data_IF_315566383108
#
_entry.id   IF_315566383108
#
_cell.length_a   1.000
_cell.length_b   1.000
_cell.length_c   1.000
_cell.angle_alpha   90.00
_cell.angle_beta   90.00
_cell.angle_gamma   90.00
#
_symmetry.space_group_name_H-M   'P 1'
#
loop_
_entity.id
_entity.type
_entity.pdbx_description
1 polymer ?
#
# COMPACT_ATOMS: atom_id res chain seq x y z
N UNK A 1 3.44 17.96 -17.27
CA UNK A 1 4.64 18.21 -16.36
C UNK A 1 4.99 16.45 -16.40
N UNK A 2 6.15 16.20 -16.18
CA UNK A 2 7.01 14.85 -16.47
C UNK A 2 7.35 14.83 -14.61
N UNK A 3 7.92 13.42 -14.71
CA UNK A 3 8.31 13.11 -12.85
C UNK A 3 8.85 11.73 -13.44
N UNK A 4 9.83 11.46 -12.54
CA UNK A 4 10.95 9.94 -12.71
C UNK A 4 10.50 9.36 -11.51
N UNK A 5 10.57 8.23 -11.68
CA UNK A 5 10.10 7.37 -10.40
C UNK A 5 10.45 5.64 -11.00
N UNK A 6 11.04 5.52 -9.73
CA UNK A 6 11.00 3.83 -9.52
C UNK A 6 9.86 2.67 -10.12
N UNK A 7 10.16 2.09 -10.86
CA UNK A 7 9.12 1.03 -11.22
C UNK A 7 8.33 -0.17 -9.88
N UNK A 8 7.78 -0.47 -9.96
CA UNK A 8 7.27 -1.49 -8.84
C UNK A 8 8.46 -2.92 -8.83
N UNK A 9 8.69 -3.26 -9.79
CA UNK A 9 9.88 -4.42 -9.94
C UNK A 9 10.99 -3.90 -8.80
N UNK A 10 11.54 -2.62 -9.14
CA UNK A 10 12.71 -2.34 -8.08
C UNK A 10 12.27 -1.77 -6.72
N UNK A 11 11.32 -1.39 -6.72
CA UNK A 11 10.71 -1.64 -5.25
C UNK A 11 10.47 -2.71 -4.29
N UNK A 12 9.91 -3.30 -4.92
CA UNK A 12 9.62 -5.17 -4.59
C UNK A 12 10.88 -6.10 -4.30
N UNK A 13 12.10 -5.29 -5.32
CA UNK A 13 13.67 -6.15 -4.93
C UNK A 13 14.29 -5.49 -3.46
N UNK A 14 13.68 -4.71 -2.79
CA UNK A 14 14.06 -4.21 -1.16
C UNK A 14 14.12 -5.12 -0.20
N UNK A 15 14.71 -4.81 0.60
CA UNK A 15 15.09 -6.18 1.93
C UNK A 15 14.12 -5.84 2.58
N UNK A 16 13.23 -4.48 2.63
CA UNK A 16 12.30 -4.14 3.91
C UNK A 16 11.52 -3.17 3.18
N UNK A 17 10.38 -2.73 3.01
CA UNK A 17 9.78 -1.95 2.47
C UNK A 17 8.63 -1.51 4.04
N UNK A 18 9.00 -0.26 4.24
CA UNK A 18 8.13 0.92 5.14
C UNK A 18 7.44 1.79 4.59
N UNK A 19 5.36 1.48 4.81
CA UNK A 19 4.64 2.74 4.18
C UNK A 19 4.37 3.21 5.45
N UNK A 20 4.01 4.60 5.57
CA UNK A 20 3.33 5.45 6.16
C UNK A 20 2.12 5.78 5.61
N UNK A 21 1.28 5.62 5.42
CA UNK A 21 0.06 6.05 5.39
C UNK A 21 -1.56 6.96 6.54
N UNK A 22 -0.93 8.54 6.95
CA UNK A 22 -1.92 9.07 8.21
C UNK A 22 -3.18 9.70 6.93
N UNK A 23 -4.16 9.91 7.41
CA UNK A 23 -5.60 10.56 6.94
C UNK A 23 -6.19 9.90 6.24
N UNK A 24 -7.67 10.23 6.42
CA UNK A 24 -9.17 9.46 6.33
C UNK A 24 -8.89 9.56 4.86
N UNK A 25 -8.92 10.49 3.64
CA UNK A 25 -8.56 10.44 2.77
C UNK A 25 -7.68 9.37 1.90
N UNK A 26 -6.83 8.86 2.66
CA UNK A 26 -6.50 7.55 2.20
C UNK A 26 -6.99 6.14 2.49
N UNK A 27 -8.10 6.13 2.92
CA UNK A 27 -8.57 4.89 3.62
C UNK A 27 -9.12 3.95 2.77
N UNK A 28 -10.05 4.10 1.56
CA UNK A 28 -10.37 3.52 0.16
C UNK A 28 -9.01 2.93 -0.25
N UNK A 29 -7.84 3.54 -0.39
CA UNK A 29 -6.47 3.17 -0.97
C UNK A 29 -5.94 2.42 -0.28
N UNK A 30 -5.84 2.49 0.89
CA UNK A 30 -5.72 1.70 2.21
C UNK A 30 -6.27 -0.12 2.38
N UNK A 31 -8.02 0.22 2.03
CA UNK A 31 -8.96 -1.22 1.67
C UNK A 31 -8.38 -1.94 0.70
N UNK A 32 -8.67 -1.12 -0.44
CA UNK A 32 -7.94 -1.64 -1.73
C UNK A 32 -6.67 -2.41 -1.74
N UNK A 33 -5.29 -1.74 -1.07
CA UNK A 33 -4.10 -1.75 -1.29
C UNK A 33 -4.01 -3.24 -0.01
N UNK A 34 -4.94 -3.49 1.34
CA UNK A 34 -4.53 -4.79 1.86
C UNK A 34 -5.97 -5.55 1.74
N UNK A 35 -7.46 -5.33 1.44
CA UNK A 35 -8.24 -6.31 1.83
C UNK A 35 -9.09 -6.77 0.01
N UNK A 36 -8.05 -6.18 -1.14
CA UNK A 36 -8.73 -6.05 -2.66
C UNK A 36 -7.28 -7.46 -2.73
N UNK A 37 -7.67 -7.90 -4.64
CA UNK A 37 -6.61 -8.29 -4.93
C UNK A 37 -5.85 -7.91 -5.48
N UNK A 38 -4.68 -8.34 -5.66
CA UNK A 38 -3.48 -7.39 -6.14
C UNK A 38 -3.76 -7.08 -7.82
N UNK A 39 -4.00 -5.79 -8.00
CA UNK A 39 -3.81 -5.26 -9.28
C UNK A 39 -3.48 -3.88 -9.55
N UNK A 40 -3.29 -3.96 -11.09
CA UNK A 40 -2.80 -2.62 -11.86
C UNK A 40 -3.34 -1.50 -11.51
N UNK A 41 -4.63 -1.06 -11.24
CA UNK A 41 -5.57 -0.36 -10.91
C UNK A 41 -5.32 0.23 -9.24
N UNK A 42 -4.66 -0.78 -8.41
CA UNK A 42 -4.19 -0.47 -7.10
C UNK A 42 -2.78 -0.59 -6.86
N UNK A 43 -1.67 0.12 -7.57
CA UNK A 43 -0.41 -0.23 -7.58
C UNK A 43 0.24 -1.04 -6.52
N UNK A 44 -0.09 -0.48 -5.26
CA UNK A 44 0.30 -0.84 -3.65
C UNK A 44 -0.52 -2.13 -3.26
N UNK A 45 -1.30 -2.74 -3.87
CA UNK A 45 -2.28 -4.39 -3.71
C UNK A 45 -0.73 -5.33 -4.11
N UNK A 46 0.07 -4.97 -4.95
CA UNK A 46 1.61 -5.84 -4.84
C UNK A 46 2.30 -6.14 -3.52
N UNK A 47 2.11 -4.82 -2.89
CA UNK A 47 3.05 -4.95 -1.50
C UNK A 47 2.79 -6.13 -0.30
N UNK A 48 1.34 -6.44 -0.62
CA UNK A 48 0.91 -7.89 0.29
C UNK A 48 1.55 -9.10 -0.20
N UNK A 49 2.38 -9.08 -1.56
CA UNK A 49 3.03 -10.49 -1.90
C UNK A 49 4.85 -9.81 -1.07
N UNK A 50 4.99 -9.12 -0.63
CA UNK A 50 6.67 -8.85 -0.40
C UNK A 50 6.74 -9.55 0.85
N UNK A 51 7.83 -9.97 1.24
CA UNK A 51 7.93 -10.82 2.38
C UNK A 51 8.32 -10.38 3.71
N UNK A 52 8.49 -8.75 3.47
CA UNK A 52 9.05 -7.93 5.05
C UNK A 52 8.37 -6.54 4.68
N UNK A 53 7.44 -6.51 4.47
CA UNK A 53 6.76 -4.77 4.29
C UNK A 53 5.55 -4.77 5.60
N UNK A 54 5.98 -3.67 6.18
CA UNK A 54 5.10 -3.09 7.08
C UNK A 54 4.42 -1.82 7.01
N UNK A 55 3.12 -1.68 7.11
CA UNK A 55 2.37 -0.49 6.60
C UNK A 55 1.98 0.36 8.22
N UNK A 56 2.19 1.18 8.30
CA UNK A 56 2.30 2.33 9.58
C UNK A 56 0.45 2.73 8.94
N UNK A 57 -0.80 2.78 9.68
CA UNK A 57 -1.84 3.41 9.21
C UNK A 57 -2.51 3.89 10.86
N UNK A 58 -2.93 5.49 10.93
CA UNK A 58 -4.03 5.91 11.75
C UNK A 58 -4.95 5.29 11.60
N UNK A 59 -6.15 5.55 12.84
CA UNK A 59 -7.39 5.06 12.85
C UNK A 59 -8.15 5.63 11.66
N UNK A 60 -7.79 6.63 11.37
CA UNK A 60 -8.70 7.68 10.43
C UNK A 60 -8.33 6.57 8.60
N UNK A 61 -7.51 6.09 8.39
CA UNK A 61 -6.97 5.56 7.50
C UNK A 61 -6.98 4.00 7.57
N UNK A 62 -7.63 3.37 8.71
CA UNK A 62 -8.19 2.47 8.59
C UNK A 62 -9.18 2.35 9.05
N UNK A 63 -9.97 3.22 8.84
CA UNK A 63 -11.28 3.14 9.23
C UNK A 63 -12.04 2.29 7.98
N UNK A 64 -11.81 1.92 7.06
CA UNK A 64 -12.89 1.08 5.71
C UNK A 64 -11.72 -0.16 5.96
N UNK A 65 -11.23 -0.68 6.89
CA UNK A 65 -10.42 -2.21 6.95
C UNK A 65 -11.57 -2.95 7.56
N UNK A 66 -11.79 -4.14 6.70
CA UNK A 66 -12.42 -5.09 7.87
C UNK A 66 -11.51 -5.49 8.66
N UNK A 67 -11.75 -5.53 9.99
CA UNK A 67 -11.68 -6.51 10.52
C UNK A 67 -11.95 -7.91 10.49
N UNK A 68 -10.94 -9.25 10.45
CA UNK A 68 -10.85 -10.92 10.38
C UNK A 68 -10.83 -11.25 11.50
#
# INVERSE_FOLDING_TARGET
KKAISMSIRQIMKSKKIICSVPDERKADAVKNCLNGTTSNLHPASILQSHPACTIYLDHASASKLKQS
#
